data_IF_175042038175
#
_entry.id   IF_175042038175
#
_cell.length_a   1.000
_cell.length_b   1.000
_cell.length_c   1.000
_cell.angle_alpha   90.00
_cell.angle_beta   90.00
_cell.angle_gamma   90.00
#
_symmetry.space_group_name_H-M   'P 1'
#
loop_
_entity.id
_entity.type
_entity.pdbx_description
1 polymer ?
#
# COMPACT_ATOMS: atom_id res chain seq x y z
N UNK A 1 -35.75 -29.11 -54.82
CA UNK A 1 -35.06 -28.78 -53.59
C UNK A 1 -33.55 -28.49 -53.36
N UNK A 2 -32.96 -26.95 -53.26
CA UNK A 2 -31.79 -26.51 -53.86
C UNK A 2 -31.73 -25.95 -52.09
N UNK A 3 -30.28 -26.73 -51.48
CA UNK A 3 -29.76 -25.70 -50.18
C UNK A 3 -29.26 -24.79 -50.82
N UNK A 4 -29.37 -23.67 -50.03
CA UNK A 4 -28.82 -22.44 -50.02
C UNK A 4 -27.56 -22.16 -48.64
N UNK A 5 -26.16 -22.61 -49.66
CA UNK A 5 -25.16 -22.34 -48.84
C UNK A 5 -25.10 -20.55 -48.46
N UNK A 6 -25.29 -20.82 -47.06
CA UNK A 6 -25.20 -19.60 -46.15
C UNK A 6 -23.82 -18.70 -46.48
N UNK A 7 -23.80 -18.54 -47.45
CA UNK A 7 -21.59 -17.81 -47.28
C UNK A 7 -21.75 -16.31 -46.77
N UNK A 8 -21.20 -16.50 -45.52
CA UNK A 8 -20.54 -15.08 -44.67
C UNK A 8 -19.94 -14.36 -45.40
N UNK A 9 -20.22 -12.99 -45.77
CA UNK A 9 -19.70 -12.01 -46.53
C UNK A 9 -18.21 -11.28 -45.34
N UNK A 10 -17.26 -11.27 -46.15
CA UNK A 10 -15.60 -10.96 -45.48
C UNK A 10 -16.11 -10.24 -44.45
N UNK A 11 -16.63 -9.08 -44.62
CA UNK A 11 -16.95 -8.02 -43.60
C UNK A 11 -17.53 -8.34 -41.91
N UNK A 12 -18.66 -9.26 -42.08
CA UNK A 12 -19.39 -10.22 -40.83
C UNK A 12 -17.66 -11.07 -40.14
N UNK A 13 -17.08 -11.41 -41.21
CA UNK A 13 -15.84 -12.22 -40.48
C UNK A 13 -14.83 -11.42 -39.62
N UNK A 14 -14.58 -10.24 -39.87
CA UNK A 14 -13.72 -9.62 -39.68
C UNK A 14 -13.93 -9.15 -38.13
N UNK A 15 -15.55 -8.38 -38.20
CA UNK A 15 -15.62 -8.06 -36.94
C UNK A 15 -15.94 -9.61 -36.17
N UNK A 16 -15.88 -10.50 -36.52
CA UNK A 16 -16.29 -11.71 -35.27
C UNK A 16 -15.08 -11.95 -34.80
N UNK A 17 -14.12 -11.84 -36.00
CA UNK A 17 -12.19 -12.15 -35.38
C UNK A 17 -12.62 -11.61 -34.38
N UNK A 18 -12.31 -10.04 -34.84
CA UNK A 18 -12.03 -8.46 -33.62
C UNK A 18 -12.95 -8.60 -32.17
N UNK A 19 -14.26 -9.36 -32.06
CA UNK A 19 -14.90 -9.19 -30.96
C UNK A 19 -14.39 -10.25 -30.08
N UNK A 20 -13.87 -11.16 -30.86
CA UNK A 20 -13.44 -12.38 -30.12
C UNK A 20 -12.35 -12.53 -29.39
N UNK A 21 -11.22 -11.44 -29.93
CA UNK A 21 -9.90 -10.76 -30.05
C UNK A 21 -9.90 -10.13 -28.63
N UNK A 22 -10.95 -9.02 -28.41
CA UNK A 22 -11.18 -8.54 -27.59
C UNK A 22 -11.43 -8.65 -26.35
N UNK A 23 -12.71 -9.58 -26.77
CA UNK A 23 -13.18 -10.85 -25.64
C UNK A 23 -11.90 -11.01 -24.29
N UNK A 24 -11.04 -11.83 -25.20
CA UNK A 24 -9.68 -12.58 -24.99
C UNK A 24 -9.00 -11.64 -24.15
N UNK A 25 -8.31 -10.48 -24.45
CA UNK A 25 -7.87 -9.93 -23.58
C UNK A 25 -8.84 -9.23 -22.04
N UNK A 26 -9.65 -9.15 -22.21
CA UNK A 26 -10.25 -8.36 -21.08
C UNK A 26 -10.33 -9.57 -20.16
N UNK A 27 -10.68 -10.79 -20.64
CA UNK A 27 -10.67 -11.87 -19.92
C UNK A 27 -9.23 -12.03 -19.21
N UNK A 28 -8.07 -12.24 -19.83
CA UNK A 28 -6.86 -12.21 -19.42
C UNK A 28 -6.41 -10.93 -18.45
N UNK A 29 -6.98 -9.96 -18.47
CA UNK A 29 -6.63 -8.83 -17.52
C UNK A 29 -7.07 -9.26 -16.01
N UNK A 30 -8.36 -9.58 -16.63
CA UNK A 30 -9.41 -9.75 -14.75
C UNK A 30 -8.54 -11.03 -14.17
N UNK A 31 -8.05 -12.06 -15.11
CA UNK A 31 -7.18 -13.09 -14.06
C UNK A 31 -5.61 -12.95 -13.43
N UNK A 32 -5.05 -11.49 -13.85
CA UNK A 32 -4.11 -10.53 -13.06
C UNK A 32 -4.31 -10.31 -12.23
N UNK A 33 -5.50 -9.59 -11.18
CA UNK A 33 -6.10 -8.18 -10.73
C UNK A 33 -5.95 -9.56 -9.22
N UNK A 34 -6.06 -10.71 -8.68
CA UNK A 34 -6.27 -11.12 -8.10
C UNK A 34 -4.99 -11.00 -6.90
N UNK A 35 -5.22 -10.74 -5.82
CA UNK A 35 -4.60 -10.26 -4.57
C UNK A 35 -4.02 -11.51 -3.90
N UNK A 36 -2.81 -11.72 -3.62
CA UNK A 36 -2.13 -12.91 -3.39
C UNK A 36 -2.73 -13.30 -2.10
N UNK A 37 -3.39 -14.36 -2.14
CA UNK A 37 -4.13 -15.01 -0.53
C UNK A 37 -2.85 -14.52 0.66
N UNK A 38 -1.58 -14.23 0.61
CA UNK A 38 -0.42 -14.48 1.37
C UNK A 38 0.25 -13.45 1.06
N UNK A 39 0.59 -12.49 2.27
CA UNK A 39 1.50 -11.23 1.97
C UNK A 39 2.64 -11.59 1.76
N UNK A 40 3.64 -10.73 0.93
CA UNK A 40 4.95 -11.01 0.59
C UNK A 40 5.44 -11.11 1.85
N UNK A 41 6.60 -11.84 1.96
CA UNK A 41 8.01 -12.02 2.76
C UNK A 41 8.48 -10.38 2.83
N UNK A 42 8.64 -10.09 3.93
CA UNK A 42 10.02 -8.98 4.11
C UNK A 42 11.05 -9.39 3.32
N UNK A 43 11.41 -8.25 3.05
CA UNK A 43 12.42 -8.35 2.22
C UNK A 43 14.14 -8.93 3.63
N UNK A 44 14.58 -9.71 2.97
CA UNK A 44 15.18 -10.26 3.76
C UNK A 44 16.73 -9.22 4.43
N UNK A 45 16.97 -8.19 3.35
CA UNK A 45 18.01 -6.99 3.27
C UNK A 45 17.55 -6.12 3.23
N UNK A 46 16.64 -5.49 4.43
CA UNK A 46 16.03 -4.39 4.78
C UNK A 46 17.34 -3.90 5.90
N UNK A 47 18.24 -3.05 5.62
CA UNK A 47 19.18 -2.63 6.61
C UNK A 47 18.87 -2.10 7.63
N UNK A 48 19.27 -2.53 9.16
CA UNK A 48 19.17 -2.18 10.43
C UNK A 48 18.57 -0.27 10.88
N UNK A 49 17.10 -0.47 11.22
CA UNK A 49 16.46 0.47 10.82
C UNK A 49 17.62 1.31 12.26
N UNK A 50 17.92 2.83 11.48
CA UNK A 50 18.90 3.45 11.85
C UNK A 50 18.91 3.58 13.67
N UNK A 51 19.60 3.45 14.28
CA UNK A 51 19.90 3.57 15.72
C UNK A 51 19.96 4.91 16.24
N UNK A 52 18.46 5.28 16.37
CA UNK A 52 18.61 7.10 16.51
C UNK A 52 18.55 6.96 18.26
N UNK A 53 20.27 6.58 18.52
CA UNK A 53 20.47 6.27 19.79
C UNK A 53 19.92 7.51 20.70
N UNK A 54 18.90 7.13 21.96
CA UNK A 54 18.37 7.61 23.10
C UNK A 54 18.72 8.76 23.74
N UNK A 55 18.49 10.44 22.66
CA UNK A 55 18.52 11.43 23.37
C UNK A 55 18.30 11.32 24.50
N UNK A 56 19.14 11.64 25.58
CA UNK A 56 19.40 11.43 26.67
C UNK A 56 18.25 12.42 27.56
N UNK A 57 17.08 11.82 27.70
CA UNK A 57 16.25 12.69 28.21
C UNK A 57 16.15 12.97 30.09
N UNK A 58 16.83 13.77 30.36
CA UNK A 58 16.94 14.14 32.02
C UNK A 58 15.98 13.34 33.05
N UNK A 59 14.91 13.22 32.85
CA UNK A 59 13.98 12.28 33.39
C UNK A 59 13.76 10.92 33.39
N UNK A 60 14.17 10.29 32.59
CA UNK A 60 13.59 9.30 32.21
C UNK A 60 12.65 8.54 31.89
N UNK A 61 11.33 9.06 31.76
CA UNK A 61 10.27 9.30 31.88
C UNK A 61 9.57 8.54 30.27
N UNK A 62 10.15 9.80 29.25
CA UNK A 62 9.74 9.57 28.25
C UNK A 62 11.11 8.85 27.24
N UNK A 63 10.61 8.09 26.32
CA UNK A 63 11.63 7.64 25.69
C UNK A 63 10.86 7.84 23.93
N UNK A 64 12.03 8.70 23.15
CA UNK A 64 11.36 8.63 21.84
C UNK A 64 12.17 7.92 20.49
N UNK A 65 11.55 7.26 20.37
CA UNK A 65 11.70 6.21 18.98
C UNK A 65 11.45 6.61 17.54
N UNK A 66 11.97 6.03 16.61
CA UNK A 66 11.44 6.01 15.09
C UNK A 66 11.11 4.50 14.81
N UNK A 67 9.32 4.57 14.38
CA UNK A 67 9.11 3.37 13.96
C UNK A 67 9.38 3.37 12.34
N UNK A 68 9.57 2.52 11.58
CA UNK A 68 9.28 2.15 10.03
C UNK A 68 8.19 1.36 10.11
N UNK A 69 7.18 1.23 9.32
CA UNK A 69 6.23 0.48 8.78
C UNK A 69 6.07 0.70 7.09
N UNK A 70 6.35 -0.57 6.38
CA UNK A 70 5.37 -0.47 5.19
C UNK A 70 3.73 -0.84 5.61
N UNK A 71 3.41 0.30 4.16
CA UNK A 71 1.92 0.44 3.95
C UNK A 71 1.42 -1.23 3.76
N UNK A 72 0.05 -1.45 3.77
CA UNK A 72 -0.73 -2.67 3.38
C UNK A 72 -1.47 -2.22 1.94
N UNK A 73 -1.35 -0.99 1.45
CA UNK A 73 -1.49 -0.71 0.68
C UNK A 73 -1.09 -1.26 -1.27
N UNK A 74 -1.86 -0.90 -2.15
CA UNK A 74 -1.69 -1.78 -3.46
C UNK A 74 -0.20 -1.50 -4.43
N UNK A 75 0.55 -0.13 -3.89
CA UNK A 75 1.61 0.08 -4.06
C UNK A 75 2.30 0.47 -2.65
N UNK A 76 2.98 -0.59 -2.20
CA UNK A 76 4.32 -0.60 -0.59
C UNK A 76 4.85 0.89 -0.50
N UNK A 77 4.81 1.51 0.52
CA UNK A 77 5.21 2.92 0.92
C UNK A 77 5.94 2.62 2.12
N UNK A 78 7.30 2.84 2.20
CA UNK A 78 7.47 2.51 3.60
C UNK A 78 7.63 3.95 4.46
N UNK A 79 6.90 3.66 5.88
CA UNK A 79 6.62 5.66 6.14
C UNK A 79 7.32 5.31 7.45
N UNK A 80 7.86 6.75 8.08
CA UNK A 80 8.96 6.14 9.04
C UNK A 80 8.41 7.57 10.28
N UNK A 81 8.22 6.58 10.82
CA UNK A 81 7.32 8.15 11.90
C UNK A 81 7.78 8.21 13.17
N UNK A 82 7.90 9.34 14.29
CA UNK A 82 8.38 9.27 15.75
C UNK A 82 7.32 9.04 16.29
N UNK A 83 7.72 7.97 17.55
CA UNK A 83 7.14 7.85 18.81
C UNK A 83 7.72 8.45 20.03
N UNK A 84 6.62 8.45 21.05
CA UNK A 84 6.81 8.62 22.37
C UNK A 84 6.24 8.24 23.28
N UNK A 85 7.29 7.37 23.66
CA UNK A 85 6.28 6.06 24.77
C UNK A 85 6.84 7.00 26.21
N UNK A 86 5.60 6.80 27.15
CA UNK A 86 6.00 6.83 28.79
C UNK A 86 6.29 5.46 29.19
N UNK A 87 7.35 5.68 29.87
CA UNK A 87 8.25 4.51 30.25
C UNK A 87 7.69 3.44 31.38
N UNK A 88 6.89 4.83 32.15
CA UNK A 88 6.07 4.58 33.14
C UNK A 88 4.80 4.06 32.99
N UNK A 89 3.66 4.42 32.07
CA UNK A 89 2.51 3.97 32.16
C UNK A 89 2.44 3.13 31.18
N UNK A 90 3.24 2.92 29.98
CA UNK A 90 3.31 2.30 28.69
C UNK A 90 2.55 3.27 27.57
N UNK A 91 1.49 4.12 27.67
CA UNK A 91 1.08 5.07 26.66
C UNK A 91 2.58 5.95 25.87
N UNK A 92 1.49 6.08 24.44
CA UNK A 92 2.60 5.92 23.02
C UNK A 92 1.60 7.43 22.83
N UNK A 93 2.56 8.13 21.98
CA UNK A 93 2.11 9.13 21.23
C UNK A 93 2.73 9.10 20.03
N UNK A 94 2.02 9.11 18.64
CA UNK A 94 2.56 9.52 17.34
C UNK A 94 2.78 11.19 16.76
N UNK A 95 3.79 11.20 16.33
CA UNK A 95 4.11 12.88 15.61
C UNK A 95 3.71 12.73 14.88
N UNK A 96 2.75 13.73 14.42
CA UNK A 96 1.82 14.13 13.65
C UNK A 96 2.82 15.50 12.96
N UNK A 97 3.25 15.04 11.74
CA UNK A 97 3.38 16.48 11.05
C UNK A 97 2.56 16.71 9.25
N UNK A 98 2.18 17.60 9.17
CA UNK A 98 1.34 18.20 8.32
C UNK A 98 2.03 19.72 7.96
N UNK A 99 1.49 19.90 6.57
CA UNK A 99 1.49 21.72 6.26
C UNK A 99 0.38 22.15 6.45
N UNK A 100 0.40 23.41 7.55
CA UNK A 100 -1.15 24.12 7.06
C UNK A 100 -0.66 25.22 6.39
N UNK A 101 -1.66 26.32 6.40
CA UNK A 101 -1.53 27.48 5.65
C UNK A 101 -0.52 28.31 6.36
N UNK A 102 0.11 28.66 7.72
CA UNK A 102 1.19 28.88 8.13
C UNK A 102 2.64 28.33 8.44
N UNK A 103 2.42 26.76 7.85
CA UNK A 103 3.57 25.92 7.84
C UNK A 103 3.89 25.13 8.24
N UNK A 104 4.64 24.72 9.00
CA UNK A 104 4.58 23.04 9.60
C UNK A 104 3.46 22.92 11.01
N UNK A 105 3.27 22.05 11.36
CA UNK A 105 2.42 22.20 12.60
C UNK A 105 3.03 20.56 12.70
N UNK A 106 2.95 20.58 13.92
CA UNK A 106 3.61 19.06 14.75
C UNK A 106 2.51 18.98 15.97
N UNK A 107 1.94 17.66 16.34
CA UNK A 107 1.18 17.38 17.00
C UNK A 107 1.71 15.72 17.69
N UNK A 108 1.13 15.35 19.02
CA UNK A 108 1.61 14.53 19.43
C UNK A 108 0.12 13.99 19.22
N UNK A 109 -0.20 12.37 19.20
CA UNK A 109 -1.39 12.08 19.04
C UNK A 109 -1.47 10.67 19.90
N UNK A 110 -2.06 10.35 20.62
CA UNK A 110 -1.99 9.20 21.28
C UNK A 110 -2.29 7.94 20.50
N UNK A 111 -1.88 6.87 20.56
CA UNK A 111 -1.62 5.70 19.56
C UNK A 111 -3.24 4.86 20.60
N UNK A 112 -3.62 5.05 21.38
CA UNK A 112 -4.75 4.14 22.17
C UNK A 112 -6.13 5.12 21.27
N UNK A 113 -6.65 4.47 20.62
CA UNK A 113 -8.02 4.21 20.24
C UNK A 113 -8.93 4.52 21.17
N UNK A 114 -9.62 5.27 21.60
CA UNK A 114 -11.07 4.82 21.82
C UNK A 114 -12.11 5.01 21.08
#
# INVERSE_FOLDING_TARGET
MKNQENTMNKTSKIIVSFVMGLGALLVAQAQLSKPPSVPPNLPKNIPPPPSFGVSKNNNGKFQIISAEYYSQDAKPFLYKRLLKIDTTTGEAWLLHSSRGERGEIRQWLPLTGK
#
